data_IF_725731008268
#
_entry.id   IF_725731008268
#
_cell.length_a   1.000
_cell.length_b   1.000
_cell.length_c   1.000
_cell.angle_alpha   90.00
_cell.angle_beta   90.00
_cell.angle_gamma   90.00
#
_symmetry.space_group_name_H-M   'P 1'
#
loop_
_entity.id
_entity.type
_entity.pdbx_description
1 polymer ?
#
# COMPACT_ATOMS: atom_id res chain seq x y z
N UNK A 1 -26.18 5.97 37.35
CA UNK A 1 -25.98 7.25 36.01
C UNK A 1 -24.56 7.14 35.82
N UNK A 2 -23.63 6.33 35.18
CA UNK A 2 -22.70 6.13 34.57
C UNK A 2 -22.59 6.48 33.30
N UNK A 3 -21.73 7.76 32.97
CA UNK A 3 -21.30 8.11 31.16
C UNK A 3 -20.62 7.39 30.85
N UNK A 4 -20.79 7.09 29.56
CA UNK A 4 -19.55 6.50 28.53
C UNK A 4 -18.21 7.22 28.18
N UNK A 5 -17.29 6.35 28.45
CA UNK A 5 -16.01 6.57 27.82
C UNK A 5 -16.20 7.04 26.68
N UNK A 6 -15.79 8.14 26.08
CA UNK A 6 -15.30 8.50 25.10
C UNK A 6 -14.16 8.39 24.48
N UNK A 7 -13.92 7.07 23.58
CA UNK A 7 -12.97 6.62 23.09
C UNK A 7 -12.20 7.98 22.38
N UNK A 8 -11.45 8.25 22.44
CA UNK A 8 -10.86 9.24 21.88
C UNK A 8 -10.08 8.71 20.80
N UNK A 9 -10.63 9.23 19.56
CA UNK A 9 -10.07 8.89 17.84
C UNK A 9 -8.56 9.96 18.36
N UNK A 10 -7.53 9.14 18.33
CA UNK A 10 -6.02 9.88 18.31
C UNK A 10 -5.67 10.17 16.55
N UNK A 11 -6.13 11.33 16.46
CA UNK A 11 -5.70 11.90 15.45
C UNK A 11 -4.28 12.45 15.33
N UNK A 12 -3.91 11.46 13.98
CA UNK A 12 -2.35 11.58 13.32
C UNK A 12 -1.74 12.92 13.56
N UNK A 13 -0.71 13.37 14.30
CA UNK A 13 -0.16 14.62 14.59
C UNK A 13 0.59 14.93 13.01
N UNK A 14 -0.01 16.43 12.75
CA UNK A 14 0.11 17.24 11.60
C UNK A 14 1.73 17.12 11.81
N UNK A 15 2.52 16.56 11.17
CA UNK A 15 4.15 17.54 11.27
C UNK A 15 4.02 18.32 10.59
N UNK A 16 4.63 19.57 10.96
CA UNK A 16 4.87 20.61 10.46
C UNK A 16 6.65 20.77 10.32
N UNK A 17 6.80 21.89 9.18
CA UNK A 17 8.38 21.71 8.47
C UNK A 17 8.44 23.24 9.98
N UNK A 18 9.77 23.80 9.82
CA UNK A 18 10.60 24.75 10.43
C UNK A 18 9.80 25.76 9.79
N UNK A 19 9.30 25.92 9.36
CA UNK A 19 8.29 27.25 8.73
C UNK A 19 6.37 27.15 8.53
N UNK A 20 5.91 26.13 9.72
CA UNK A 20 4.63 26.03 9.97
C UNK A 20 4.04 24.93 9.04
N UNK A 21 4.66 24.53 7.50
CA UNK A 21 4.05 24.45 6.72
C UNK A 21 3.46 22.48 7.20
N UNK A 22 2.41 22.24 6.71
CA UNK A 22 2.22 20.23 6.58
C UNK A 22 3.28 20.36 5.55
N UNK A 23 4.38 19.16 6.55
CA UNK A 23 5.39 18.45 5.61
C UNK A 23 4.68 17.33 4.56
N UNK A 24 5.09 17.54 3.33
CA UNK A 24 4.72 16.48 2.17
C UNK A 24 4.89 15.27 2.64
N UNK A 25 3.91 13.94 2.67
CA UNK A 25 4.40 12.64 2.82
C UNK A 25 4.48 12.35 1.83
N UNK A 26 5.55 11.30 2.26
CA UNK A 26 6.51 10.71 1.09
C UNK A 26 5.79 8.87 0.92
N UNK A 27 5.92 8.59 -0.26
CA UNK A 27 5.09 7.25 -0.03
C UNK A 27 5.76 6.34 -1.07
N UNK A 28 6.99 5.21 -1.32
CA UNK A 28 7.54 4.21 -2.01
C UNK A 28 6.39 3.33 -2.42
N UNK A 29 6.03 3.15 -3.96
CA UNK A 29 5.42 2.10 -4.63
C UNK A 29 6.80 1.31 -5.57
N UNK A 30 7.35 -0.07 -4.70
CA UNK A 30 8.25 -0.73 -6.03
C UNK A 30 7.40 -1.47 -6.81
N UNK A 31 8.18 -1.45 -8.00
CA UNK A 31 7.41 -2.47 -8.90
C UNK A 31 8.58 -2.94 -9.70
N UNK A 32 7.98 -4.35 -9.91
CA UNK A 32 8.70 -5.38 -10.66
C UNK A 32 7.96 -6.03 -11.72
N UNK A 33 8.91 -6.85 -12.82
CA UNK A 33 8.16 -7.64 -13.81
C UNK A 33 7.50 -8.91 -13.18
N UNK A 34 6.26 -8.77 -13.97
CA UNK A 34 4.86 -9.08 -13.78
C UNK A 34 3.92 -8.18 -12.24
N UNK A 35 4.56 -7.41 -12.20
CA UNK A 35 3.61 -6.58 -11.17
C UNK A 35 2.64 -6.41 -11.86
N UNK A 36 1.02 -6.15 -11.10
CA UNK A 36 0.46 -6.22 -11.46
C UNK A 36 -0.48 -4.44 -11.43
N UNK A 37 -0.73 -4.27 -13.02
CA UNK A 37 -0.89 -2.66 -13.45
C UNK A 37 -1.82 -1.70 -13.02
N UNK A 38 -3.20 -2.35 -12.80
CA UNK A 38 -4.05 -2.20 -12.38
C UNK A 38 -4.01 -1.25 -11.10
N UNK A 39 -3.44 -1.98 -10.21
CA UNK A 39 -2.70 -2.18 -8.79
C UNK A 39 -1.85 -0.88 -8.34
N UNK A 40 -1.01 -1.28 -9.19
CA UNK A 40 0.55 -0.38 -9.14
C UNK A 40 0.05 1.27 -9.62
N UNK A 41 -0.64 1.27 -10.75
CA UNK A 41 -1.12 2.58 -11.47
C UNK A 41 -1.98 3.19 -10.33
N UNK A 42 -2.86 2.34 -10.14
CA UNK A 42 -4.11 2.86 -9.54
C UNK A 42 -3.60 3.71 -7.17
N UNK A 43 -2.42 2.74 -7.07
CA UNK A 43 -2.13 3.55 -5.93
C UNK A 43 -1.28 4.57 -5.98
N UNK A 44 -0.29 4.63 -7.67
CA UNK A 44 0.92 5.73 -7.51
C UNK A 44 -0.70 6.76 -7.79
N UNK A 45 -1.74 6.60 -8.56
CA UNK A 45 -2.45 8.02 -8.94
C UNK A 45 -3.22 8.68 -7.53
N UNK A 46 -3.88 7.76 -7.38
CA UNK A 46 -4.74 8.06 -5.59
C UNK A 46 -4.04 8.71 -4.75
N UNK A 47 -2.57 8.58 -3.81
CA UNK A 47 -1.85 8.48 -3.38
C UNK A 47 -1.27 10.23 -4.23
N UNK A 48 -1.19 10.49 -5.68
CA UNK A 48 -0.74 11.39 -6.30
C UNK A 48 -1.83 12.43 -6.26
N UNK A 49 -3.02 12.61 -6.12
CA UNK A 49 -4.44 13.15 -5.95
C UNK A 49 -4.30 13.68 -4.47
N UNK A 50 -4.23 13.12 -3.89
CA UNK A 50 -3.78 13.34 -2.11
C UNK A 50 -2.64 14.49 -2.07
N UNK A 51 -1.72 14.60 -2.73
CA UNK A 51 -0.98 15.72 -3.11
C UNK A 51 0.56 14.75 -1.99
N UNK A 52 0.15 13.42 -2.07
CA UNK A 52 1.63 12.31 -1.41
C UNK A 52 2.92 12.60 -2.51
N UNK A 53 4.03 12.59 -2.31
CA UNK A 53 5.02 12.54 -3.21
C UNK A 53 5.57 10.97 -3.24
N UNK A 54 4.96 10.41 -4.50
CA UNK A 54 4.92 9.14 -5.06
C UNK A 54 6.71 8.75 -5.31
N UNK A 55 7.05 8.18 -5.14
CA UNK A 55 8.39 7.05 -5.75
C UNK A 55 8.19 5.99 -6.07
N UNK A 56 7.98 5.68 -7.62
CA UNK A 56 7.87 4.57 -8.43
C UNK A 56 9.23 4.34 -8.77
N UNK A 57 9.30 2.87 -7.91
CA UNK A 57 11.09 2.34 -7.80
C UNK A 57 10.60 0.94 -8.21
N UNK A 58 11.55 0.57 -9.59
CA UNK A 58 12.15 -0.30 -10.01
C UNK A 58 13.04 -1.69 -9.05
N UNK A 59 12.33 -2.75 -9.35
CA UNK A 59 13.10 -3.79 -8.35
C UNK A 59 13.29 -4.34 -9.49
N UNK A 60 15.06 -4.52 -10.38
CA UNK A 60 15.42 -5.11 -11.07
C UNK A 60 16.61 -4.96 -11.08
N UNK A 61 17.74 -5.62 -11.38
CA UNK A 61 19.13 -5.97 -11.10
C UNK A 61 19.85 -5.41 -12.62
N UNK A 62 18.97 -4.90 -13.55
CA UNK A 62 19.34 -4.36 -14.44
C UNK A 62 18.97 -2.77 -14.25
N UNK A 63 20.04 -1.61 -15.14
CA UNK A 63 19.50 -0.21 -15.40
C UNK A 63 18.13 0.24 -15.75
N UNK A 64 17.85 -0.56 -16.23
CA UNK A 64 16.25 -0.19 -16.83
C UNK A 64 15.22 -0.61 -16.01
N UNK A 65 15.04 1.06 -15.86
CA UNK A 65 13.83 1.64 -15.33
C UNK A 65 12.38 0.88 -15.72
N UNK A 66 12.34 0.44 -17.12
CA UNK A 66 11.24 -0.45 -17.91
C UNK A 66 11.35 -1.19 -16.41
N UNK A 67 9.36 -1.41 -16.72
CA UNK A 67 9.04 -2.80 -15.80
C UNK A 67 8.24 -3.47 -17.19
N UNK A 68 7.90 -4.86 -17.31
CA UNK A 68 6.66 -5.33 -18.17
C UNK A 68 5.65 -5.94 -17.08
N UNK A 69 4.67 -5.27 -16.97
CA UNK A 69 3.56 -5.43 -15.87
C UNK A 69 2.72 -6.69 -16.37
N UNK A 70 2.08 -7.56 -15.62
CA UNK A 70 1.30 -8.97 -15.63
C UNK A 70 0.80 -8.88 -17.13
N UNK A 71 -0.02 -7.85 -17.29
CA UNK A 71 -0.55 -8.06 -18.71
C UNK A 71 -0.53 -7.75 -19.94
N UNK A 72 1.18 -7.08 -19.71
CA UNK A 72 2.03 -6.87 -20.82
C UNK A 72 2.44 -5.00 -20.55
N UNK A 73 1.29 -4.49 -20.24
CA UNK A 73 1.63 -3.25 -20.18
C UNK A 73 3.16 -2.27 -19.52
N UNK A 74 4.00 -1.63 -19.86
CA UNK A 74 4.84 -1.31 -19.47
C UNK A 74 5.10 -0.07 -18.87
N UNK A 75 5.96 0.13 -17.74
CA UNK A 75 5.47 1.00 -16.52
C UNK A 75 7.15 1.67 -16.38
N UNK A 76 7.10 2.48 -16.30
CA UNK A 76 8.65 3.76 -16.42
C UNK A 76 9.04 3.82 -14.69
N UNK A 77 9.68 3.29 -14.16
CA UNK A 77 9.78 3.70 -12.66
C UNK A 77 10.40 5.03 -12.85
N UNK A 78 10.61 5.84 -11.77
CA UNK A 78 11.58 7.66 -11.40
C UNK A 78 12.78 6.76 -10.84
N UNK A 79 13.10 5.51 -10.20
CA UNK A 79 14.21 5.16 -10.19
C UNK A 79 14.72 3.61 -10.08
N UNK A 80 15.53 3.30 -9.40
CA UNK A 80 15.91 2.03 -8.86
C UNK A 80 15.97 1.75 -7.66
N UNK A 81 15.26 0.57 -6.94
CA UNK A 81 15.09 0.34 -5.29
C UNK A 81 16.32 1.08 -4.74
N UNK A 82 17.73 0.76 -5.70
CA UNK A 82 19.22 0.82 -4.69
C UNK A 82 19.46 2.23 -4.24
N UNK A 83 18.24 3.28 -5.69
CA UNK A 83 18.13 4.57 -4.82
C UNK A 83 17.59 5.07 -3.86
N UNK A 84 16.28 4.30 -2.85
CA UNK A 84 15.83 4.17 -2.06
C UNK A 84 16.55 3.64 -1.00
N UNK A 85 17.38 3.06 -0.75
CA UNK A 85 18.66 2.24 0.36
C UNK A 85 18.42 3.48 1.44
N UNK A 86 18.16 3.12 2.38
CA UNK A 86 18.24 4.09 3.82
C UNK A 86 17.67 5.19 3.47
N UNK A 87 16.50 5.15 2.62
CA UNK A 87 15.70 6.56 3.14
C UNK A 87 14.18 6.23 3.89
N UNK A 88 13.95 7.04 4.53
CA UNK A 88 12.56 6.99 5.05
C UNK A 88 11.78 7.20 4.58
N UNK A 89 10.28 6.62 4.24
CA UNK A 89 8.93 6.61 4.02
C UNK A 89 8.14 7.49 4.51
N UNK A 90 6.95 7.72 4.57
CA UNK A 90 5.67 7.31 5.35
C UNK A 90 4.85 6.80 5.45
N UNK A 91 4.66 5.85 3.92
CA UNK A 91 4.27 4.77 3.54
C UNK A 91 5.20 3.75 2.27
N UNK A 92 4.73 2.84 2.66
CA UNK A 92 5.58 2.06 1.56
C UNK A 92 4.15 0.84 1.16
N UNK A 93 3.72 1.11 -0.29
CA UNK A 93 2.54 0.69 -0.87
C UNK A 93 2.89 -0.80 -2.30
N UNK A 94 2.86 -1.86 -1.52
CA UNK A 94 3.28 -2.99 -2.58
C UNK A 94 2.16 -3.94 -3.26
N UNK A 95 2.10 -3.59 -4.97
CA UNK A 95 1.24 -4.26 -5.79
C UNK A 95 1.49 -5.51 -5.92
N UNK A 96 0.17 -6.04 -6.08
CA UNK A 96 0.52 -7.33 -6.62
C UNK A 96 0.83 -7.70 -7.85
N UNK A 97 0.43 -8.93 -8.16
CA UNK A 97 0.66 -9.92 -9.22
C UNK A 97 1.67 -11.26 -9.13
N UNK A 98 1.24 -11.79 -10.06
CA UNK A 98 3.08 -12.70 -10.23
C UNK A 98 2.91 -12.76 -11.81
N UNK A 99 4.59 -13.23 -11.71
CA UNK A 99 5.70 -13.49 -10.34
C UNK A 99 6.26 -11.50 -9.95
N UNK A 100 5.56 -10.72 -10.11
CA UNK A 100 6.17 -9.23 -9.91
C UNK A 100 5.99 -9.18 -8.32
N UNK A 101 5.12 -10.42 -7.17
CA UNK A 101 5.35 -10.03 -5.76
C UNK A 101 6.47 -10.95 -5.34
N UNK A 102 6.99 -11.84 -5.95
CA UNK A 102 8.20 -13.22 -6.01
C UNK A 102 9.48 -12.08 -6.58
N UNK A 103 9.69 -11.45 -7.13
CA UNK A 103 10.34 -10.62 -7.66
C UNK A 103 10.65 -9.20 -6.20
N UNK A 104 9.48 -9.11 -5.72
CA UNK A 104 9.73 -7.82 -4.82
C UNK A 104 10.33 -8.57 -3.68
N UNK A 105 10.10 -9.66 -3.05
CA UNK A 105 9.78 -10.48 -2.10
C UNK A 105 12.12 -11.10 -1.72
N UNK A 106 12.34 -11.38 -3.22
CA UNK A 106 13.79 -11.69 -3.75
C UNK A 106 14.85 -10.58 -3.42
N UNK A 107 13.91 -8.95 -3.28
CA UNK A 107 14.67 -8.03 -3.48
C UNK A 107 15.20 -7.95 -1.81
N UNK A 108 16.79 -7.81 -1.50
CA UNK A 108 17.40 -7.57 -0.43
C UNK A 108 16.98 -5.84 0.18
N UNK A 109 17.39 -5.13 -0.84
CA UNK A 109 16.90 -3.76 -0.37
C UNK A 109 15.86 -3.42 0.04
N UNK A 110 14.56 -4.14 -0.86
CA UNK A 110 13.44 -3.79 -0.41
C UNK A 110 13.13 -4.49 1.01
N UNK A 111 14.17 -5.74 1.12
CA UNK A 111 13.42 -6.47 2.55
C UNK A 111 14.11 -5.34 3.84
N UNK A 112 15.40 -5.08 3.78
CA UNK A 112 15.49 -3.77 4.46
C UNK A 112 15.15 -2.55 4.94
N UNK A 113 14.06 -1.95 3.89
CA UNK A 113 13.58 -1.08 3.82
C UNK A 113 11.91 -1.26 4.66
N UNK A 114 11.70 -2.46 4.27
CA UNK A 114 10.41 -2.85 4.79
C UNK A 114 10.79 -3.96 6.42
N UNK A 115 12.00 -4.10 6.95
CA UNK A 115 12.44 -4.68 7.77
C UNK A 115 12.06 -3.17 9.07
N UNK A 116 13.06 -2.12 8.63
CA UNK A 116 12.93 -0.64 8.88
C UNK A 116 11.43 0.25 9.24
N UNK A 117 11.24 -0.07 8.41
CA UNK A 117 9.50 0.86 8.19
C UNK A 117 8.48 -0.02 9.31
N UNK A 118 8.42 -1.15 9.44
CA UNK A 118 7.78 -1.81 10.41
C UNK A 118 8.01 -1.81 11.84
N UNK A 119 9.72 -1.74 11.88
CA UNK A 119 10.34 -1.14 13.76
C UNK A 119 9.98 -0.03 13.68
N UNK A 120 9.85 0.99 12.57
CA UNK A 120 9.51 2.67 12.77
C UNK A 120 8.09 2.47 13.44
N UNK A 121 6.95 1.44 12.53
CA UNK A 121 5.34 1.15 13.27
C UNK A 121 4.96 2.41 12.14
N UNK A 122 5.60 2.57 10.94
CA UNK A 122 5.04 3.59 9.54
C UNK A 122 4.19 2.66 8.73
N UNK A 123 3.46 3.06 7.94
CA UNK A 123 2.09 2.98 7.38
C UNK A 123 2.66 1.88 6.09
N UNK A 124 2.32 0.96 6.30
CA UNK A 124 2.15 -0.66 4.94
C UNK A 124 1.38 -0.63 4.14
N UNK A 125 1.06 -1.09 3.23
CA UNK A 125 0.53 -1.20 2.52
C UNK A 125 0.55 -2.17 1.56
N UNK A 126 0.00 -3.45 1.35
CA UNK A 126 -0.24 -4.53 0.58
C UNK A 126 -1.53 -5.01 -0.07
N UNK A 127 -1.09 -5.68 -1.60
CA UNK A 127 -2.64 -5.91 -2.19
C UNK A 127 -2.62 -6.84 -2.80
N UNK A 128 -3.64 -7.72 -2.94
CA UNK A 128 -3.28 -9.28 -3.52
C UNK A 128 -2.41 -10.07 -3.43
N UNK A 129 -1.28 -10.55 -4.17
CA UNK A 129 -0.66 -11.56 -3.78
C UNK A 129 0.89 -11.18 -2.66
N UNK A 130 0.76 -9.96 -2.50
CA UNK A 130 2.03 -8.92 -1.66
C UNK A 130 1.75 -9.48 -0.41
N UNK A 131 0.52 -9.52 0.00
CA UNK A 131 0.35 -9.91 1.43
C UNK A 131 0.40 -11.02 2.25
N UNK A 132 0.53 -11.50 1.30
CA UNK A 132 0.68 -13.19 1.55
C UNK A 132 2.25 -13.68 1.17
N UNK A 133 2.17 -13.38 -0.18
CA UNK A 133 3.90 -13.82 -1.16
C UNK A 133 5.17 -12.65 0.10
N UNK A 134 5.00 -11.70 0.35
CA UNK A 134 6.00 -10.95 0.68
C UNK A 134 6.02 -10.33 2.09
N UNK A 135 4.81 -10.12 2.83
CA UNK A 135 4.74 -9.68 4.16
C UNK A 135 4.60 -10.76 5.32
N UNK A 136 3.63 -12.33 4.59
CA UNK A 136 3.36 -13.34 5.32
C UNK A 136 4.67 -13.90 5.40
N UNK A 137 5.63 -14.17 4.36
CA UNK A 137 6.59 -14.83 4.24
C UNK A 137 8.01 -14.64 4.98
N UNK A 138 7.60 -13.00 5.05
CA UNK A 138 9.00 -12.44 6.03
C UNK A 138 8.69 -12.36 7.55
N UNK A 139 7.53 -12.54 7.92
CA UNK A 139 6.94 -13.11 9.42
C UNK A 139 5.87 -11.60 9.94
N UNK A 140 6.07 -10.52 8.72
CA UNK A 140 5.42 -9.24 9.21
C UNK A 140 4.37 -9.22 9.35
N UNK A 141 3.63 -10.19 9.49
CA UNK A 141 1.73 -10.33 9.59
C UNK A 141 1.64 -11.11 10.80
N UNK A 142 2.91 -11.63 11.70
CA UNK A 142 2.53 -12.90 12.77
C UNK A 142 1.51 -11.92 13.51
N UNK A 143 1.59 -10.83 14.09
CA UNK A 143 0.29 -9.98 15.00
C UNK A 143 -0.86 -9.78 14.34
N UNK A 144 -1.07 -9.66 13.27
CA UNK A 144 -1.78 -8.63 12.62
C UNK A 144 -3.03 -9.82 12.21
N UNK A 145 -4.36 -9.15 11.65
CA UNK A 145 -5.59 -9.77 11.01
C UNK A 145 -4.98 -9.21 9.63
N UNK A 146 -5.18 -9.76 8.62
CA UNK A 146 -4.96 -9.29 7.09
C UNK A 146 -5.62 -9.88 5.76
N UNK A 147 -5.90 -9.23 5.10
CA UNK A 147 -6.40 -10.00 3.73
C UNK A 147 -5.56 -10.20 2.83
N UNK A 148 -5.70 -10.95 1.71
CA UNK A 148 -4.77 -11.10 0.46
C UNK A 148 -5.74 -11.11 -1.06
N UNK A 149 -5.38 -12.33 -1.96
CA UNK A 149 -6.33 -12.29 -3.08
C UNK A 149 -6.76 -14.00 -2.57
N UNK A 150 -7.83 -14.39 -3.06
CA UNK A 150 -8.10 -15.45 -2.81
C UNK A 150 -7.67 -17.00 -2.69
N UNK A 151 -6.54 -16.82 -3.98
CA UNK A 151 -5.65 -17.79 -4.37
C UNK A 151 -4.57 -18.22 -3.42
N UNK A 152 -4.63 -17.32 -2.13
CA UNK A 152 -3.58 -17.10 -1.13
C UNK A 152 -3.88 -17.62 0.20
N UNK A 153 -5.08 -17.31 0.67
CA UNK A 153 -5.52 -17.51 2.07
C UNK A 153 -4.97 -18.60 2.55
N UNK A 154 -5.04 -19.56 2.28
CA UNK A 154 -4.68 -21.44 2.81
C UNK A 154 -2.68 -20.99 3.26
N UNK A 155 -2.54 -20.38 2.29
CA UNK A 155 -1.07 -20.20 2.14
C UNK A 155 -0.39 -19.11 3.28
N UNK A 156 -1.47 -17.94 3.50
CA UNK A 156 -0.81 -16.67 3.60
C UNK A 156 -0.31 -16.88 5.45
N UNK A 157 0.36 -16.28 5.58
CA UNK A 157 1.20 -16.45 7.27
C UNK A 157 1.07 -15.13 7.82
N UNK A 158 -0.44 -14.83 8.57
CA UNK A 158 -0.97 -13.80 8.98
C UNK A 158 -1.80 -14.24 10.93
N UNK A 159 -1.96 -13.33 11.63
CA UNK A 159 -2.31 -13.88 12.68
C UNK A 159 -3.54 -14.51 13.12
N UNK A 160 -4.84 -13.34 11.67
CA UNK A 160 -5.68 -14.41 11.48
C UNK A 160 -5.90 -13.59 10.21
N UNK A 161 -6.33 -14.45 8.99
CA UNK A 161 -6.52 -14.24 7.82
C UNK A 161 -8.68 -13.51 7.43
N UNK A 162 -8.82 -12.38 6.92
CA UNK A 162 -10.05 -12.02 6.79
C UNK A 162 -10.56 -12.14 5.24
N UNK A 163 -11.39 -13.14 5.15
CA UNK A 163 -11.59 -13.59 3.53
C UNK A 163 -12.87 -12.54 3.45
N UNK A 164 -13.20 -11.94 4.02
CA UNK A 164 -14.73 -11.19 3.11
C UNK A 164 -14.44 -10.01 3.38
N UNK A 165 -13.46 -9.27 4.42
CA UNK A 165 -13.32 -7.63 3.80
C UNK A 165 -12.43 -7.19 2.43
N UNK A 166 -12.98 -6.13 2.09
CA UNK A 166 -12.31 -5.70 0.73
C UNK A 166 -11.29 -5.34 1.15
N UNK A 167 -11.01 -4.26 2.48
CA UNK A 167 -9.39 -3.75 2.60
C UNK A 167 -9.85 -3.84 4.28
N UNK A 168 -8.24 -4.03 4.54
CA UNK A 168 -8.28 -4.54 6.18
C UNK A 168 -7.20 -3.81 7.13
N UNK A 169 -8.14 -2.70 8.25
CA UNK A 169 -6.93 -1.87 8.58
C UNK A 169 -6.15 -3.01 9.88
N UNK A 170 -5.30 -2.90 10.46
CA UNK A 170 -4.75 -3.42 11.54
C UNK A 170 -3.39 -2.80 12.27
N UNK A 171 -3.72 -1.45 12.73
CA UNK A 171 -2.89 -0.80 13.18
C UNK A 171 -2.25 0.20 12.15
N UNK A 172 -1.17 -0.13 12.11
CA UNK A 172 -0.35 0.16 10.62
C UNK A 172 -0.09 -0.27 9.72
N UNK A 173 -0.86 -1.66 9.02
CA UNK A 173 -1.12 -1.98 8.05
C UNK A 173 -2.02 -1.95 7.33
N UNK A 174 -1.99 -1.86 6.02
CA UNK A 174 -3.49 -2.03 5.27
C UNK A 174 -3.33 -3.07 4.31
N UNK A 175 -4.45 -4.03 4.14
CA UNK A 175 -4.43 -4.98 3.37
C UNK A 175 -5.56 -4.97 2.37
N UNK A 176 -5.43 -5.36 1.03
CA UNK A 176 -6.16 -5.73 0.18
C UNK A 176 -6.47 -7.22 -0.86
N UNK A 177 -7.56 -7.05 -1.05
CA UNK A 177 -7.91 -8.34 -1.82
C UNK A 177 -7.16 -8.38 -3.28
N UNK A 178 -7.37 -7.72 -4.24
CA UNK A 178 -6.41 -7.38 -5.77
C UNK A 178 -7.22 -6.30 -6.53
N UNK A 179 -7.27 -6.15 -8.26
CA UNK A 179 -7.66 -5.27 -8.99
C UNK A 179 -8.85 -4.92 -8.94
N UNK A 180 -9.92 -5.75 -8.27
CA UNK A 180 -10.75 -5.25 -8.03
C UNK A 180 -11.41 -4.07 -6.86
N UNK A 181 -10.74 -4.16 -5.79
CA UNK A 181 -10.42 -3.54 -4.33
C UNK A 181 -9.25 -2.51 -4.57
N UNK A 182 -8.55 -2.11 -5.74
CA UNK A 182 -7.62 -1.28 -5.54
C UNK A 182 -7.89 -0.28 -5.38
N UNK A 183 -8.92 0.42 -5.42
CA UNK A 183 -9.47 1.99 -5.23
C UNK A 183 -9.63 1.93 -3.91
N UNK A 184 -10.42 0.66 -3.14
CA UNK A 184 -10.40 1.19 -2.13
C UNK A 184 -9.62 1.20 -1.28
N UNK A 185 -8.62 0.28 -1.30
CA UNK A 185 -7.01 0.37 -0.91
C UNK A 185 -6.72 1.34 -0.50
N UNK A 186 -6.30 2.16 -2.01
CA UNK A 186 -5.59 2.99 -1.78
C UNK A 186 -6.34 4.09 -1.58
N UNK A 187 -7.52 5.00 -1.23
CA UNK A 187 -8.25 5.13 -0.57
C UNK A 187 -8.33 5.23 0.93
N UNK A 188 -8.35 4.07 1.14
CA UNK A 188 -7.90 3.76 2.70
C UNK A 188 -6.16 4.44 2.67
N UNK A 189 -5.45 3.96 2.34
CA UNK A 189 -4.28 4.40 2.37
C UNK A 189 -3.63 5.68 2.68
N UNK A 190 -4.78 6.66 1.69
CA UNK A 190 -5.03 8.37 1.41
C UNK A 190 -5.34 8.98 3.23
N UNK A 191 -6.33 7.91 3.79
CA UNK A 191 -6.95 8.17 5.02
C UNK A 191 -6.30 8.05 5.81
N UNK A 192 -5.61 6.51 6.12
CA UNK A 192 -4.49 6.79 7.20
C UNK A 192 -3.37 7.63 7.21
N UNK A 193 -2.83 8.05 6.07
CA UNK A 193 -1.69 8.94 5.85
C UNK A 193 -1.81 10.14 5.74
N UNK A 194 -3.31 10.79 5.62
CA UNK A 194 -3.64 12.22 5.24
C UNK A 194 -4.58 12.40 6.16
N UNK A 195 -5.93 11.33 6.50
CA UNK A 195 -6.73 11.39 7.34
C UNK A 195 -8.22 11.31 5.92
N UNK A 196 -9.64 11.44 6.83
CA UNK A 196 -10.65 11.28 6.56
C UNK A 196 -10.92 12.44 5.47
N UNK A 197 -10.34 13.52 5.59
CA UNK A 197 -11.31 14.48 5.17
C UNK A 197 -10.41 14.22 3.20
N UNK A 198 -8.49 14.37 3.93
CA UNK A 198 -8.38 14.55 1.86
C UNK A 198 -8.72 13.10 1.39
N UNK A 199 -9.05 11.74 1.89
CA UNK A 199 -9.56 11.07 1.26
C UNK A 199 -10.83 11.28 0.57
N UNK A 200 -11.87 11.89 1.36
CA UNK A 200 -13.19 12.50 0.56
C UNK A 200 -12.34 13.81 0.15
N UNK A 201 -11.65 14.29 -0.11
CA UNK A 201 -11.78 14.90 -1.01
C UNK A 201 -10.89 14.31 -2.61
N UNK A 202 -10.60 13.23 -2.77
CA UNK A 202 -9.91 12.73 -3.52
C UNK A 202 -11.41 11.61 -3.96
N UNK A 203 -11.35 11.15 -3.28
CA UNK A 203 -12.51 10.49 -3.96
C UNK A 203 -13.48 11.18 -4.59
N UNK A 204 -14.08 12.33 -4.05
CA UNK A 204 -15.42 12.94 -4.37
C UNK A 204 -15.31 13.39 -6.52
N UNK A 205 -14.13 13.63 -6.66
CA UNK A 205 -13.76 13.99 -8.38
C UNK A 205 -13.33 12.53 -9.08
N UNK A 206 -13.62 11.36 -8.38
CA UNK A 206 -13.18 9.83 -9.07
C UNK A 206 -14.55 9.32 -9.47
N UNK A 207 -15.79 9.63 -8.82
CA UNK A 207 -16.92 9.78 -10.22
C UNK A 207 -17.32 8.37 -9.07
N UNK A 208 -17.05 7.82 -7.91
CA UNK A 208 -17.26 6.53 -7.06
C UNK A 208 -18.61 5.94 -6.67
N UNK A 209 -19.37 5.11 -7.23
CA UNK A 209 -20.69 5.19 -7.60
C UNK A 209 -20.67 4.74 -5.52
N UNK A 210 -21.37 5.06 -5.10
CA UNK A 210 -21.61 4.53 -3.63
C UNK A 210 -23.16 3.87 -3.54
N UNK A 211 -23.74 3.58 -5.16
CA UNK A 211 -25.07 2.69 -5.59
C UNK A 211 -25.13 1.98 -5.40
N UNK A 212 -25.33 0.78 -5.18
CA UNK A 212 -24.97 -0.99 -6.03
C UNK A 212 -25.61 -0.97 -7.50
N UNK A 213 -25.40 -0.10 -8.30
CA UNK A 213 -26.04 -0.24 -10.09
C UNK A 213 -25.72 -1.92 -10.27
N UNK A 214 -26.88 -2.31 -10.17
CA UNK A 214 -26.58 -3.89 -11.18
C UNK A 214 -25.89 -3.72 -12.56
N UNK A 215 -25.17 -4.52 -12.47
CA UNK A 215 -24.45 -4.88 -13.53
C UNK A 215 -24.94 -6.20 -14.39
N UNK A 216 -25.87 -5.01 -15.34
CA UNK A 216 -26.85 -6.46 -16.57
C UNK A 216 -26.03 -6.87 -17.30
#
# INVERSE_FOLDING_TARGET
MTEPLISGTVYPIQMLDKKGNNMTKQALVPVANGSEEMEAVTIIDVLRRAGVAVTVASVSDSKDLKITASRGTYIVADCSIHDCAGKAWDLIALPGGVPGSQHLAESTVLDQLLQTHVKELRLLGAICAAPAVILGEKGLLADKTATCHPQFYQSMKAKEVDTESRVVVDGNCVTSQGPGTAIDFALELVEQLCGVVKREEVASPMVLTTSPTAYY
#
